data_IF_079852160478
#
_entry.id   IF_079852160478
#
_cell.length_a   1.000
_cell.length_b   1.000
_cell.length_c   1.000
_cell.angle_alpha   90.00
_cell.angle_beta   90.00
_cell.angle_gamma   90.00
#
_symmetry.space_group_name_H-M   'P 1'
#
loop_
_entity.id
_entity.type
_entity.pdbx_description
1 polymer ?
#
# COMPACT_ATOMS: atom_id res chain seq x y z
N UNK A 1 22.92 1.87 68.96
CA UNK A 1 21.50 1.58 69.14
C UNK A 1 20.79 1.96 68.04
N UNK A 2 20.31 1.15 66.78
CA UNK A 2 19.45 0.54 66.42
C UNK A 2 18.00 1.50 67.08
N UNK A 3 17.44 1.86 65.70
CA UNK A 3 16.44 1.01 64.76
C UNK A 3 16.50 1.24 63.67
N UNK A 4 16.81 0.81 62.78
CA UNK A 4 15.98 0.78 61.31
C UNK A 4 14.45 -0.06 61.50
N UNK A 5 13.93 1.40 60.85
CA UNK A 5 12.40 1.51 60.33
C UNK A 5 12.05 0.98 58.30
N UNK A 6 12.64 0.37 57.69
CA UNK A 6 12.68 -0.04 56.44
C UNK A 6 10.51 0.41 56.52
N UNK A 7 10.31 1.39 55.54
CA UNK A 7 9.24 1.25 54.78
C UNK A 7 9.41 1.32 53.27
N UNK A 8 9.37 0.00 53.21
CA UNK A 8 9.04 -0.76 51.73
C UNK A 8 7.73 -1.40 51.79
N UNK A 9 6.90 -1.30 50.67
CA UNK A 9 5.13 -1.97 50.38
C UNK A 9 4.64 -0.75 50.47
N UNK A 10 3.66 -0.40 49.67
CA UNK A 10 2.92 -1.09 48.64
C UNK A 10 2.08 0.12 47.59
N UNK A 11 2.38 0.22 46.73
CA UNK A 11 2.21 0.29 45.32
C UNK A 11 2.66 -0.71 44.49
N UNK A 12 2.25 -1.70 44.67
CA UNK A 12 2.42 -2.42 43.33
C UNK A 12 0.89 -3.31 44.30
N UNK A 13 0.02 -2.73 43.07
CA UNK A 13 -1.39 -3.43 43.70
C UNK A 13 -2.41 -2.80 43.18
N UNK A 14 -2.74 -1.96 41.74
CA UNK A 14 -3.50 -1.27 41.24
C UNK A 14 -3.18 -1.68 40.08
N UNK A 15 -2.18 -1.99 39.31
CA UNK A 15 -2.27 -2.69 37.98
C UNK A 15 -1.92 -4.47 37.96
N UNK A 16 -1.79 -4.83 39.12
CA UNK A 16 -2.48 -6.50 39.12
C UNK A 16 -4.06 -6.86 39.26
N UNK A 17 -4.53 -6.09 40.29
CA UNK A 17 -5.75 -5.90 40.42
C UNK A 17 -6.57 -5.45 39.34
N UNK A 18 -6.36 -4.39 38.20
CA UNK A 18 -6.74 -3.93 37.52
C UNK A 18 -6.58 -5.09 36.11
N UNK A 19 -5.87 -6.31 35.95
CA UNK A 19 -5.92 -6.93 35.39
C UNK A 19 -6.64 -8.27 35.74
N UNK A 20 -6.52 -9.09 36.98
CA UNK A 20 -7.17 -9.46 37.78
C UNK A 20 -8.70 -9.89 37.89
N UNK A 21 -9.38 -8.67 37.77
CA UNK A 21 -10.68 -8.30 37.89
C UNK A 21 -11.17 -7.94 36.42
N UNK A 22 -10.47 -8.09 35.10
CA UNK A 22 -10.60 -8.42 33.64
C UNK A 22 -11.02 -9.69 32.47
N UNK A 23 -9.95 -11.14 33.75
CA UNK A 23 -9.67 -12.09 33.69
C UNK A 23 -10.97 -12.65 34.24
N UNK A 24 -12.46 -12.69 34.02
CA UNK A 24 -13.29 -13.72 34.90
C UNK A 24 -14.90 -12.79 34.33
N UNK A 25 -14.82 -11.64 33.52
CA UNK A 25 -15.87 -11.75 32.72
C UNK A 25 -16.01 -12.46 31.33
N UNK A 26 -16.53 -13.89 31.32
CA UNK A 26 -17.17 -14.74 31.04
C UNK A 26 -18.58 -14.26 30.05
N UNK A 27 -18.79 -12.43 30.06
CA UNK A 27 -19.91 -12.26 29.77
C UNK A 27 -19.16 -12.07 28.10
N UNK A 28 -19.06 -12.66 27.43
CA UNK A 28 -19.16 -12.51 25.70
C UNK A 28 -20.12 -11.22 25.60
N UNK A 29 -19.40 -10.44 26.13
CA UNK A 29 -20.09 -9.15 25.27
C UNK A 29 -20.31 -9.25 23.49
N UNK A 30 -21.39 -9.41 23.18
CA UNK A 30 -21.65 -9.79 21.80
C UNK A 30 -21.52 -8.27 21.29
N UNK A 31 -20.62 -7.61 20.70
CA UNK A 31 -20.48 -6.29 20.20
C UNK A 31 -21.33 -7.07 18.63
N UNK A 32 -22.59 -6.10 18.88
CA UNK A 32 -23.42 -6.26 17.80
C UNK A 32 -22.88 -5.44 16.37
N UNK A 33 -22.58 -6.14 15.17
CA UNK A 33 -22.11 -5.53 14.13
C UNK A 33 -22.80 -4.81 13.75
N UNK A 34 -24.01 -4.05 14.66
CA UNK A 34 -25.56 -3.40 14.21
C UNK A 34 -25.19 -1.71 14.31
N UNK A 35 -23.80 -1.71 14.82
CA UNK A 35 -23.55 -0.16 15.21
C UNK A 35 -22.98 0.83 13.90
N UNK A 36 -22.46 -0.18 12.57
CA UNK A 36 -22.21 0.72 11.50
C UNK A 36 -23.43 1.39 10.99
N UNK A 37 -23.12 2.66 10.58
CA UNK A 37 -24.14 3.63 10.33
C UNK A 37 -24.42 2.96 8.60
N UNK A 38 -25.47 3.34 8.08
CA UNK A 38 -26.29 3.28 6.95
C UNK A 38 -25.59 4.34 6.03
N UNK A 39 -24.44 4.61 5.71
CA UNK A 39 -23.98 5.77 4.54
C UNK A 39 -24.90 5.57 3.22
N UNK A 40 -25.26 4.57 3.20
CA UNK A 40 -26.09 4.64 1.60
C UNK A 40 -27.33 5.74 2.00
N UNK A 41 -27.81 5.44 3.20
CA UNK A 41 -29.41 6.42 3.13
C UNK A 41 -28.91 7.59 3.09
N UNK A 42 -27.32 8.48 3.51
CA UNK A 42 -27.31 9.47 3.39
C UNK A 42 -27.16 10.25 1.99
N UNK A 43 -27.57 11.23 1.15
CA UNK A 43 -27.84 11.73 0.41
C UNK A 43 -26.72 12.51 0.07
N UNK A 44 -26.62 13.59 0.81
CA UNK A 44 -25.72 14.92 1.01
C UNK A 44 -24.28 14.37 1.03
N UNK A 45 -23.61 14.48 0.18
CA UNK A 45 -22.11 14.34 0.20
C UNK A 45 -21.28 14.20 1.15
N UNK A 46 -21.17 15.68 1.30
CA UNK A 46 -20.55 16.11 2.67
C UNK A 46 -20.62 15.50 3.94
N UNK A 47 -21.95 15.79 4.44
CA UNK A 47 -22.23 14.75 5.48
C UNK A 47 -22.47 13.83 5.92
N UNK A 48 -22.42 12.63 4.22
CA UNK A 48 -21.96 10.99 4.56
C UNK A 48 -20.62 11.25 4.56
N UNK A 49 -19.36 12.00 3.86
CA UNK A 49 -18.21 12.20 4.66
C UNK A 49 -17.95 12.03 5.41
N UNK A 50 -18.07 13.41 6.24
CA UNK A 50 -18.19 14.04 7.96
C UNK A 50 -19.28 12.12 8.38
N UNK A 51 -20.16 11.92 8.29
CA UNK A 51 -20.38 10.61 9.43
C UNK A 51 -19.27 9.67 8.91
N UNK A 52 -19.07 9.44 7.78
CA UNK A 52 -18.34 8.31 7.87
C UNK A 52 -17.02 8.73 8.61
N UNK A 53 -16.13 9.79 8.43
CA UNK A 53 -14.68 9.96 9.49
C UNK A 53 -15.10 10.24 10.39
N UNK A 54 -16.44 10.30 11.30
CA UNK A 54 -16.61 10.65 12.59
C UNK A 54 -17.01 8.89 12.84
N UNK A 55 -17.39 8.39 12.23
CA UNK A 55 -17.35 6.79 12.91
C UNK A 55 -15.61 5.85 12.57
N UNK A 56 -15.41 6.43 11.81
CA UNK A 56 -13.74 5.69 11.75
C UNK A 56 -12.86 6.55 13.10
N UNK A 57 -13.45 7.72 13.12
CA UNK A 57 -12.23 8.50 14.50
C UNK A 57 -11.74 7.86 15.88
N UNK A 58 -13.23 7.37 16.22
CA UNK A 58 -12.35 6.62 17.81
C UNK A 58 -11.42 5.61 17.93
N UNK A 59 -11.99 4.74 16.58
CA UNK A 59 -10.97 3.58 16.53
C UNK A 59 -9.26 3.68 16.07
N UNK A 60 -9.61 4.63 15.18
CA UNK A 60 -8.44 5.68 14.06
C UNK A 60 -7.46 5.51 15.85
N UNK A 61 -8.15 7.01 16.51
CA UNK A 61 -7.36 7.36 17.58
C UNK A 61 -6.87 6.55 18.88
N UNK A 62 -7.71 5.16 19.16
CA UNK A 62 -6.74 4.39 19.96
C UNK A 62 -5.94 3.34 19.22
N UNK A 63 -6.01 2.99 18.27
CA UNK A 63 -4.43 2.39 17.60
C UNK A 63 -3.66 2.97 17.36
N UNK A 64 -3.19 4.23 16.96
CA UNK A 64 -2.74 5.14 16.34
C UNK A 64 -1.77 5.61 18.24
N UNK A 65 -2.73 5.76 19.40
CA UNK A 65 -2.54 5.50 20.54
C UNK A 65 -1.64 4.58 21.16
N UNK A 66 -1.89 3.31 21.20
CA UNK A 66 -1.45 2.03 21.04
C UNK A 66 0.10 2.16 20.15
N UNK A 67 0.10 2.33 18.90
CA UNK A 67 1.31 2.10 18.18
C UNK A 67 1.93 3.44 19.04
N UNK A 68 1.97 4.50 19.42
CA UNK A 68 2.83 5.88 19.83
C UNK A 68 3.27 5.29 21.42
N UNK A 69 2.45 4.70 21.75
CA UNK A 69 3.24 4.05 23.23
C UNK A 69 3.56 2.49 22.83
N UNK A 70 3.53 2.21 21.87
CA UNK A 70 4.92 0.95 21.58
C UNK A 70 5.96 1.42 21.23
N UNK A 71 5.83 2.64 20.29
CA UNK A 71 7.12 3.08 19.95
C UNK A 71 7.68 3.86 21.31
N UNK A 72 7.50 4.43 21.99
CA UNK A 72 7.52 5.41 23.42
C UNK A 72 8.48 4.13 24.28
N UNK A 73 8.11 3.03 23.93
CA UNK A 73 8.83 2.12 24.73
C UNK A 73 9.70 1.51 23.89
N UNK A 74 9.63 1.35 22.63
CA UNK A 74 11.04 1.06 21.85
C UNK A 74 11.92 1.84 22.75
N UNK A 75 11.76 3.27 21.98
CA UNK A 75 12.37 4.53 21.74
C UNK A 75 13.61 4.41 23.77
N UNK A 76 12.57 4.03 24.60
CA UNK A 76 13.18 4.19 26.00
C UNK A 76 14.37 3.26 25.81
N UNK A 77 14.02 2.09 25.24
CA UNK A 77 14.51 0.76 25.75
C UNK A 77 16.09 0.53 24.71
N UNK A 78 16.07 1.65 23.53
CA UNK A 78 17.34 1.75 22.74
C UNK A 78 18.08 2.21 23.33
N UNK A 79 18.15 3.64 24.40
CA UNK A 79 18.71 4.32 25.07
C UNK A 79 19.40 3.47 26.79
N UNK A 80 18.82 1.97 26.45
CA UNK A 80 19.66 1.48 27.39
C UNK A 80 20.54 0.48 27.35
N UNK A 81 21.32 0.04 28.07
CA UNK A 81 22.68 -0.26 28.05
C UNK A 81 22.43 -2.20 27.97
N UNK A 82 21.10 -2.42 28.78
CA UNK A 82 20.81 -3.68 29.12
C UNK A 82 19.70 -3.68 29.37
N UNK A 83 18.91 -4.52 28.50
CA UNK A 83 16.94 -4.30 29.61
C UNK A 83 17.21 -5.85 30.43
N UNK A 84 16.33 -5.25 30.75
CA UNK A 84 15.99 -6.42 32.05
C UNK A 84 14.84 -7.85 31.31
N UNK A 85 15.13 -9.31 32.26
CA UNK A 85 14.37 -9.99 31.96
C UNK A 85 13.06 -10.07 31.37
N UNK A 86 11.96 -9.34 32.63
CA UNK A 86 10.90 -8.73 31.46
C UNK A 86 10.71 -7.70 30.64
N UNK A 87 11.81 -6.82 30.29
CA UNK A 87 12.01 -6.05 29.08
C UNK A 87 12.52 -6.58 28.02
N UNK A 88 13.07 -7.78 28.08
CA UNK A 88 13.14 -9.01 27.00
C UNK A 88 12.72 -9.86 26.65
N UNK A 89 11.24 -10.39 27.37
CA UNK A 89 10.03 -10.81 27.11
C UNK A 89 8.72 -10.25 26.65
N UNK A 90 8.72 -8.82 27.24
CA UNK A 90 7.83 -7.85 26.54
C UNK A 90 8.43 -7.20 24.86
N UNK A 91 9.92 -7.45 24.98
CA UNK A 91 10.49 -7.14 23.40
C UNK A 91 10.11 -8.32 22.41
N UNK A 92 10.80 -9.12 23.17
CA UNK A 92 9.99 -10.68 22.40
C UNK A 92 8.77 -10.43 21.64
N UNK A 93 7.49 -10.11 22.55
CA UNK A 93 6.14 -10.18 22.07
C UNK A 93 5.81 -9.56 21.07
N UNK A 94 6.44 -7.87 21.17
CA UNK A 94 6.52 -7.37 20.19
C UNK A 94 7.27 -7.89 19.01
N UNK A 95 8.29 -8.20 19.07
CA UNK A 95 8.90 -8.55 18.12
C UNK A 95 8.42 -9.82 17.12
N UNK A 96 7.66 -10.82 17.93
CA UNK A 96 7.13 -11.86 17.39
C UNK A 96 5.86 -11.03 16.48
N UNK A 97 4.87 -10.16 17.28
CA UNK A 97 3.81 -9.72 16.49
C UNK A 97 3.89 -9.10 15.23
N UNK A 98 4.87 -8.47 14.90
CA UNK A 98 5.90 -7.59 14.15
C UNK A 98 7.00 -8.47 13.07
N UNK A 99 6.68 -9.62 13.30
CA UNK A 99 7.72 -11.07 12.82
C UNK A 99 9.35 -10.29 12.22
N UNK A 100 10.03 -9.82 13.28
CA UNK A 100 11.50 -9.10 13.75
C UNK A 100 11.83 -10.67 14.40
N UNK A 101 13.06 -10.59 13.30
CA UNK A 101 14.08 -11.51 13.85
C UNK A 101 15.37 -10.65 14.02
N UNK A 102 16.27 -11.01 15.10
CA UNK A 102 17.58 -10.17 14.91
C UNK A 102 18.61 -11.35 15.94
N UNK A 103 19.65 -10.37 16.20
CA UNK A 103 20.70 -11.80 16.67
C UNK A 103 20.68 -10.76 18.65
N UNK A 104 20.60 -9.79 18.69
CA UNK A 104 20.47 -9.02 19.68
C UNK A 104 19.50 -7.96 19.95
N UNK A 105 18.76 -7.90 21.46
CA UNK A 105 17.74 -6.95 21.61
C UNK A 105 18.08 -5.86 21.28
N UNK A 106 19.31 -5.05 20.99
CA UNK A 106 19.82 -3.52 19.84
C UNK A 106 19.58 -3.58 18.57
N UNK A 107 19.59 -4.87 18.31
CA UNK A 107 18.91 -5.28 16.39
C UNK A 107 16.90 -5.49 16.29
N UNK A 108 17.30 -6.07 17.30
CA UNK A 108 15.22 -6.32 17.21
C UNK A 108 14.75 -4.97 17.44
N UNK A 109 15.01 -3.97 18.72
CA UNK A 109 14.72 -2.55 19.05
C UNK A 109 14.92 -1.52 17.56
N UNK A 110 16.29 -1.40 17.01
CA UNK A 110 16.59 -0.91 15.74
C UNK A 110 15.52 -1.45 14.39
N UNK A 111 15.14 -2.47 14.34
CA UNK A 111 14.32 -2.78 12.85
C UNK A 111 12.85 -2.57 13.64
N UNK A 112 12.07 -2.86 14.87
CA UNK A 112 11.39 -2.58 15.21
C UNK A 112 10.86 -0.69 15.20
N UNK A 113 11.93 -0.13 15.75
CA UNK A 113 11.77 1.21 15.35
C UNK A 113 11.75 1.92 13.84
N UNK A 114 11.96 0.86 12.40
CA UNK A 114 11.71 1.16 11.59
C UNK A 114 9.69 0.77 11.09
N UNK A 115 9.26 -0.48 11.85
CA UNK A 115 8.37 -1.17 11.68
C UNK A 115 6.81 0.03 12.34
N UNK A 116 7.08 0.20 13.80
CA UNK A 116 6.63 0.55 14.76
C UNK A 116 6.32 1.89 14.64
N UNK A 117 5.45 2.59 13.78
CA UNK A 117 4.65 3.63 13.93
C UNK A 117 3.84 4.31 12.95
N UNK A 118 3.35 5.47 13.53
CA UNK A 118 2.09 5.65 12.94
C UNK A 118 1.75 5.78 11.14
N UNK A 119 0.21 5.97 10.91
CA UNK A 119 0.19 6.07 9.99
C UNK A 119 -0.88 7.06 9.66
N UNK A 120 -0.70 8.11 8.75
CA UNK A 120 -1.85 9.69 8.74
C UNK A 120 -2.98 9.80 9.26
N UNK A 121 -3.63 10.19 9.82
CA UNK A 121 -5.21 9.91 9.33
C UNK A 121 -5.85 9.85 8.07
N UNK A 122 -5.29 11.11 6.98
CA UNK A 122 -5.58 11.68 5.68
C UNK A 122 -5.19 10.24 4.40
N UNK A 123 -4.29 9.28 5.06
CA UNK A 123 -3.89 8.54 4.26
C UNK A 123 -4.91 7.14 4.97
N UNK A 124 -5.15 6.74 5.86
CA UNK A 124 -6.18 5.70 6.57
C UNK A 124 -7.72 5.74 6.10
N UNK A 125 -7.72 7.18 5.87
CA UNK A 125 -9.16 7.40 5.66
C UNK A 125 -9.65 7.86 4.34
N UNK A 126 -8.40 8.08 3.52
CA UNK A 126 -8.89 8.06 2.15
C UNK A 126 -8.50 6.35 1.63
N UNK A 127 -7.69 6.02 2.19
CA UNK A 127 -7.75 4.08 1.72
C UNK A 127 -9.03 3.66 1.94
N UNK A 128 -9.66 3.68 3.55
CA UNK A 128 -10.61 3.06 4.08
C UNK A 128 -12.10 3.35 2.81
N UNK A 129 -12.16 4.83 3.23
CA UNK A 129 -13.19 5.24 1.80
C UNK A 129 -13.13 4.75 0.54
N UNK A 130 -11.84 4.39 0.08
CA UNK A 130 -11.74 3.95 -1.78
C UNK A 130 -12.19 2.65 -1.30
N UNK A 131 -11.55 1.66 -0.74
CA UNK A 131 -11.78 0.40 -0.10
C UNK A 131 -13.28 -0.27 -0.18
N UNK A 132 -14.49 0.77 0.55
CA UNK A 132 -15.42 0.46 0.76
C UNK A 132 -16.42 1.13 0.09
N UNK A 133 -16.42 2.21 -0.76
CA UNK A 133 -17.43 3.38 -1.24
C UNK A 133 -17.80 4.36 -0.05
N UNK A 134 -16.92 4.60 0.79
CA UNK A 134 -17.34 5.64 1.84
C UNK A 134 -18.29 4.77 2.47
N UNK A 135 -17.81 3.23 3.13
CA UNK A 135 -18.82 2.46 4.06
C UNK A 135 -20.45 1.61 3.57
N UNK A 136 -20.28 2.21 2.00
CA UNK A 136 -21.33 1.25 1.60
C UNK A 136 -21.19 0.12 1.38
N UNK A 137 -20.21 -0.46 1.23
CA UNK A 137 -19.92 -2.03 0.85
C UNK A 137 -20.38 -2.96 2.17
N UNK A 138 -20.74 -4.41 1.50
CA UNK A 138 -21.29 -4.87 2.21
C UNK A 138 -20.07 -5.73 3.37
N UNK A 139 -18.78 -5.89 2.68
CA UNK A 139 -18.01 -6.05 3.71
C UNK A 139 -17.49 -5.03 4.74
N UNK A 140 -17.62 -3.92 4.56
CA UNK A 140 -17.87 -2.64 5.67
C UNK A 140 -18.76 -2.88 6.59
N UNK A 141 -19.94 -3.26 6.51
CA UNK A 141 -21.47 -3.12 6.70
C UNK A 141 -21.49 -4.49 7.80
N UNK A 142 -21.09 -5.77 7.42
CA UNK A 142 -21.39 -6.98 7.88
C UNK A 142 -20.10 -7.60 8.25
N UNK A 143 -18.43 -6.89 8.17
CA UNK A 143 -17.41 -7.40 8.59
C UNK A 143 -17.04 -6.29 9.11
N UNK A 144 -17.09 -5.35 9.39
CA UNK A 144 -16.40 -4.38 9.65
C UNK A 144 -15.01 -4.24 8.70
N UNK A 145 -15.35 -4.48 7.65
CA UNK A 145 -13.55 -4.56 6.79
C UNK A 145 -13.26 -3.54 6.17
N UNK A 146 -12.99 -2.28 6.68
CA UNK A 146 -12.88 -0.86 6.74
C UNK A 146 -11.96 -0.88 5.22
N UNK A 147 -11.05 -1.51 5.19
CA UNK A 147 -9.71 -1.99 4.34
C UNK A 147 -9.47 -2.74 3.04
N UNK A 148 -10.41 -3.41 2.72
CA UNK A 148 -10.42 -5.03 1.79
C UNK A 148 -9.56 -5.64 2.37
N UNK A 149 -9.75 -6.04 3.71
CA UNK A 149 -8.07 -6.62 4.20
C UNK A 149 -8.64 -8.51 3.83
N UNK A 150 -7.74 -9.58 3.16
CA UNK A 150 -7.95 -10.88 2.40
C UNK A 150 -7.49 -11.53 4.36
N UNK A 151 -8.32 -13.03 4.02
CA UNK A 151 -7.60 -13.74 5.05
C UNK A 151 -7.84 -15.42 4.19
N UNK A 152 -6.60 -15.71 4.88
CA UNK A 152 -6.99 -17.26 4.04
C UNK A 152 -7.23 -18.56 5.08
N UNK A 153 -7.85 -18.18 6.19
CA UNK A 153 -8.34 -19.47 6.97
C UNK A 153 -9.90 -19.59 6.35
N UNK A 154 -10.29 -20.96 6.38
CA UNK A 154 -11.40 -21.19 6.23
C UNK A 154 -12.63 -20.71 7.18
N UNK A 155 -13.73 -19.42 7.18
CA UNK A 155 -14.28 -19.01 8.24
C UNK A 155 -13.91 -17.91 8.77
N UNK A 156 -12.86 -17.60 8.48
CA UNK A 156 -12.42 -16.04 8.57
C UNK A 156 -12.94 -14.71 8.26
N UNK A 157 -13.96 -14.75 7.49
CA UNK A 157 -14.37 -13.47 6.89
C UNK A 157 -15.35 -14.30 6.32
N UNK A 158 -15.53 -13.69 5.55
CA UNK A 158 -16.99 -13.60 4.36
C UNK A 158 -16.64 -14.13 2.85
N UNK A 159 -17.32 -14.65 2.80
CA UNK A 159 -16.82 -15.24 1.14
C UNK A 159 -17.53 -14.49 0.03
N UNK A 160 -16.18 -14.06 -0.80
CA UNK A 160 -16.82 -13.59 -2.30
C UNK A 160 -18.13 -13.82 -2.93
N UNK A 161 -19.10 -13.14 -3.61
CA UNK A 161 -19.85 -13.73 -4.10
C UNK A 161 -19.24 -14.27 -5.86
N UNK A 162 -17.95 -14.06 -6.11
CA UNK A 162 -17.67 -14.27 -7.60
C UNK A 162 -16.69 -14.85 -7.32
N UNK A 163 -15.86 -15.32 -6.50
CA UNK A 163 -14.24 -15.76 -5.56
C UNK A 163 -14.22 -16.69 -7.00
N UNK A 164 -13.38 -16.48 -7.42
CA UNK A 164 -12.79 -17.69 -8.66
C UNK A 164 -12.74 -19.01 -7.97
N UNK A 165 -12.97 -20.01 -9.09
CA UNK A 165 -12.59 -21.19 -8.74
C UNK A 165 -10.91 -21.70 -8.07
N UNK A 166 -11.32 -22.01 -6.88
CA UNK A 166 -10.06 -22.73 -6.31
C UNK A 166 -9.52 -21.52 -5.66
N UNK A 167 -9.76 -20.57 -5.29
CA UNK A 167 -9.42 -19.24 -4.40
C UNK A 167 -9.85 -19.79 -2.93
N UNK A 168 -9.06 -19.54 -2.07
CA UNK A 168 -9.15 -20.15 -1.01
C UNK A 168 -9.25 -19.27 0.42
N UNK A 169 -9.13 -17.88 0.17
CA UNK A 169 -9.12 -16.19 0.18
C UNK A 169 -10.76 -16.45 0.80
N UNK A 170 -11.13 -15.48 2.13
CA UNK A 170 -12.30 -14.89 2.41
C UNK A 170 -11.96 -13.55 2.39
N UNK A 171 -12.91 -12.79 2.40
CA UNK A 171 -12.72 -10.68 3.18
C UNK A 171 -12.74 -10.89 4.54
N UNK A 172 -11.87 -10.65 5.27
CA UNK A 172 -11.88 -10.81 6.77
C UNK A 172 -12.83 -10.36 7.48
N UNK A 173 -13.38 -10.72 8.78
CA UNK A 173 -14.14 -10.30 9.48
C UNK A 173 -14.17 -9.78 10.77
N UNK A 174 -14.27 -8.64 11.16
CA UNK A 174 -13.38 -8.36 12.49
C UNK A 174 -15.02 -8.08 13.44
N UNK A 175 -14.81 -8.29 14.96
CA UNK A 175 -15.48 -7.74 15.70
C UNK A 175 -16.29 -6.47 16.16
N UNK A 176 -15.16 -5.74 15.65
CA UNK A 176 -15.49 -3.91 15.40
C UNK A 176 -14.38 -3.36 14.91
N UNK A 177 -14.19 -2.22 14.45
CA UNK A 177 -14.08 -0.81 13.81
C UNK A 177 -12.45 -1.09 14.41
N UNK A 178 -12.62 -0.77 15.50
CA UNK A 178 -11.11 -0.70 16.55
C UNK A 178 -10.04 -1.97 15.34
N UNK A 179 -10.84 -3.26 15.59
CA UNK A 179 -9.81 -4.53 15.06
C UNK A 179 -9.98 -4.87 13.87
N UNK A 180 -10.86 -3.22 13.24
CA UNK A 180 -10.19 -3.75 11.24
C UNK A 180 -9.01 -2.85 11.47
N UNK A 181 -8.93 -1.24 11.71
CA UNK A 181 -8.19 -0.24 12.17
C UNK A 181 -7.04 -1.22 12.52
N UNK A 182 -6.84 -1.64 13.75
CA UNK A 182 -5.52 -2.30 14.42
C UNK A 182 -4.70 -3.68 13.52
N UNK A 183 -5.86 -4.59 12.69
CA UNK A 183 -5.09 -5.14 11.88
C UNK A 183 -4.60 -4.73 10.55
N UNK A 184 -5.21 -3.35 10.39
CA UNK A 184 -4.59 -2.44 9.01
C UNK A 184 -3.55 -1.97 9.35
N UNK A 185 -3.14 -1.69 11.06
CA UNK A 185 -1.60 -0.97 10.90
C UNK A 185 -0.85 -1.82 11.27
N UNK A 186 -1.25 -2.75 11.67
CA UNK A 186 -0.38 -4.37 11.52
C UNK A 186 -0.11 -4.13 10.26
N UNK A 187 -0.58 -4.56 9.04
CA UNK A 187 -0.72 -5.19 7.86
C UNK A 187 0.17 -4.25 7.45
N UNK A 188 0.47 -2.98 7.89
CA UNK A 188 1.54 -1.44 7.09
C UNK A 188 2.36 -2.07 7.84
N UNK A 189 2.29 -2.06 8.80
CA UNK A 189 3.96 -1.29 9.33
C UNK A 189 4.70 -3.02 9.64
N UNK A 190 4.39 -4.23 9.46
CA UNK A 190 4.48 -5.55 9.93
C UNK A 190 5.03 -6.21 7.93
N UNK A 191 4.49 -5.92 6.84
CA UNK A 191 4.50 -7.11 5.75
C UNK A 191 5.94 -5.88 5.04
N UNK A 192 6.22 -7.29 4.46
CA UNK A 192 7.08 -7.00 3.75
C UNK A 192 6.90 -5.78 2.43
N UNK A 193 5.42 -6.02 1.61
CA UNK A 193 5.42 -5.46 0.49
C UNK A 193 5.17 -3.62 0.47
N UNK A 194 4.93 -3.22 1.85
CA UNK A 194 4.90 -2.00 2.74
C UNK A 194 5.97 -1.50 3.02
N UNK A 195 7.51 -2.19 2.84
CA UNK A 195 9.01 -1.51 2.92
C UNK A 195 8.92 -0.40 2.50
N UNK A 196 8.79 -0.22 1.51
CA UNK A 196 8.56 1.33 0.57
C UNK A 196 8.28 2.32 2.08
N UNK A 197 7.13 2.32 2.30
CA UNK A 197 5.98 3.36 2.88
C UNK A 197 7.16 3.55 4.34
N UNK A 198 7.72 2.48 4.59
CA UNK A 198 8.45 2.60 6.30
C UNK A 198 9.39 3.22 5.81
N UNK A 199 10.52 2.75 5.02
CA UNK A 199 11.43 3.75 4.42
C UNK A 199 11.22 4.96 4.54
N UNK A 200 10.30 5.78 3.78
CA UNK A 200 10.10 6.87 3.49
C UNK A 200 9.76 7.87 4.66
N UNK A 201 9.19 6.72 5.79
CA UNK A 201 8.40 7.08 6.84
C UNK A 201 9.72 7.15 7.82
N UNK A 202 10.73 6.54 7.96
CA UNK A 202 11.99 6.24 8.46
C UNK A 202 12.91 7.95 8.44
N UNK A 203 13.19 7.87 7.41
CA UNK A 203 13.90 9.10 6.53
C UNK A 203 13.12 10.65 6.92
N UNK A 204 11.59 10.90 7.12
CA UNK A 204 11.05 11.58 7.58
C UNK A 204 11.43 11.82 9.02
N UNK A 205 11.45 10.57 9.71
CA UNK A 205 11.60 10.96 11.20
C UNK A 205 13.37 11.06 11.32
N UNK A 206 13.90 10.64 10.45
CA UNK A 206 15.30 10.83 10.21
C UNK A 206 15.69 12.45 10.29
N UNK A 207 14.93 13.38 9.28
CA UNK A 207 14.99 14.58 8.59
C UNK A 207 14.23 15.58 9.75
N UNK A 208 13.70 15.15 11.11
CA UNK A 208 12.80 15.63 12.35
C UNK A 208 11.45 16.11 10.94
N UNK A 209 11.09 15.73 9.84
CA UNK A 209 10.01 15.88 9.12
C UNK A 209 8.96 15.42 9.76
N UNK A 210 7.24 15.89 10.00
CA UNK A 210 6.16 15.69 9.91
C UNK A 210 5.88 14.30 8.96
N UNK A 211 5.39 13.13 9.89
CA UNK A 211 4.94 11.84 9.05
C UNK A 211 3.58 12.57 8.04
N UNK A 212 4.50 12.52 6.79
CA UNK A 212 3.29 12.96 5.80
C UNK A 212 2.11 12.17 4.95
N UNK A 213 1.12 12.13 4.67
CA UNK A 213 0.09 11.41 4.06
C UNK A 213 0.30 10.92 2.24
N UNK A 214 0.77 12.18 1.73
CA UNK A 214 1.07 11.86 0.37
C UNK A 214 2.05 11.26 0.09
N UNK A 215 3.38 11.97 0.88
CA UNK A 215 4.66 11.09 0.94
C UNK A 215 4.46 9.73 1.17
N UNK A 216 4.30 8.96 2.02
CA UNK A 216 3.88 7.39 2.72
C UNK A 216 3.21 6.71 1.69
N UNK A 217 2.03 7.51 0.79
CA UNK A 217 1.21 6.69 0.27
C UNK A 217 2.35 6.39 -1.05
N UNK A 218 2.96 7.02 -1.75
CA UNK A 218 3.95 6.72 -2.23
C UNK A 218 4.46 4.89 -2.64
N UNK A 219 4.54 4.51 -0.93
CA UNK A 219 5.46 3.52 -0.60
C UNK A 219 3.52 2.28 -0.77
N UNK A 220 2.95 2.66 -1.03
CA UNK A 220 1.68 1.64 -1.35
C UNK A 220 1.50 0.94 -2.47
N UNK A 221 2.55 0.63 -3.80
CA UNK A 221 2.66 0.09 -4.85
C UNK A 221 1.86 -0.59 -5.36
N UNK A 222 2.27 -1.80 -3.89
CA UNK A 222 1.68 -3.44 -3.88
C UNK A 222 0.72 -3.58 -2.91
N UNK A 223 -0.29 -2.58 -2.41
CA UNK A 223 -1.46 -2.47 -1.87
C UNK A 223 -2.40 -2.79 -3.08
N UNK A 224 -2.41 -2.35 -3.93
CA UNK A 224 -3.31 -2.64 -5.23
C UNK A 224 -3.08 -3.42 -6.63
N UNK A 225 -3.62 -3.90 -7.27
CA UNK A 225 -3.02 -4.22 -8.60
C UNK A 225 -2.95 -3.78 -8.99
N UNK A 226 -3.98 -2.44 -9.01
CA UNK A 226 -3.53 -0.84 -10.35
C UNK A 226 -2.45 -0.40 -9.44
N UNK A 227 -0.98 -0.26 -9.15
CA UNK A 227 -0.41 -0.15 -8.68
C UNK A 227 -0.34 1.50 -8.74
N UNK A 228 0.65 2.25 -9.66
CA UNK A 228 0.68 3.87 -9.26
C UNK A 228 -0.51 4.56 -9.24
N UNK A 229 -1.63 3.65 -10.52
CA UNK A 229 -2.81 4.70 -10.46
C UNK A 229 -4.02 4.71 -9.10
N UNK A 230 -3.92 3.20 -8.22
CA UNK A 230 -4.12 3.29 -6.54
C UNK A 230 -3.28 4.71 -6.04
N UNK A 231 -2.14 5.09 -6.24
CA UNK A 231 -1.42 5.64 -5.43
C UNK A 231 -1.66 6.66 -5.64
N UNK A 232 -2.05 7.22 -7.30
CA UNK A 232 -2.83 9.23 -7.72
C UNK A 232 -4.12 9.39 -7.21
N UNK A 233 -4.91 7.66 -6.95
CA UNK A 233 -6.11 8.05 -6.54
C UNK A 233 -6.40 8.27 -5.12
N UNK A 234 -5.81 7.80 -4.19
CA UNK A 234 -5.45 8.09 -2.81
C UNK A 234 -4.57 9.44 -2.83
N UNK A 235 -3.92 10.02 -3.14
CA UNK A 235 -3.49 11.19 -3.23
C UNK A 235 -4.27 12.06 -3.36
N UNK A 236 -5.17 12.26 -4.64
CA UNK A 236 -6.12 12.55 -4.79
C UNK A 236 -7.25 12.98 -3.53
N UNK A 237 -7.63 11.91 -3.18
CA UNK A 237 -8.83 11.89 -2.30
C UNK A 237 -8.20 12.59 -0.95
N UNK A 238 -7.06 12.24 -0.75
CA UNK A 238 -6.10 13.25 0.40
C UNK A 238 -6.25 15.10 0.44
N UNK A 239 -5.93 15.41 -1.03
CA UNK A 239 -6.24 16.39 -1.65
C UNK A 239 -7.12 17.14 -1.88
N UNK A 240 -8.24 16.43 -2.24
CA UNK A 240 -9.62 16.74 -2.49
C UNK A 240 -10.15 17.01 -1.08
N UNK A 241 -10.05 16.21 -0.13
CA UNK A 241 -10.87 15.97 1.25
C UNK A 241 -10.14 16.69 2.38
N UNK A 242 -9.60 17.38 2.18
CA UNK A 242 -8.64 18.52 3.45
C UNK A 242 -9.22 18.88 4.11
N UNK A 243 -10.69 19.32 3.76
CA UNK A 243 -11.41 20.41 4.51
C UNK A 243 -12.51 19.59 5.61
N UNK A 244 -11.60 17.87 6.11
CA UNK A 244 -12.15 17.06 6.66
C UNK A 244 -11.41 16.52 7.67
N UNK A 245 -9.85 16.68 7.44
CA UNK A 245 -8.58 16.29 8.09
C UNK A 245 -8.62 17.16 9.42
N UNK A 246 -8.39 16.55 10.40
CA UNK A 246 -8.30 17.21 12.10
C UNK A 246 -7.02 17.94 12.16
N UNK A 247 -5.46 17.34 11.98
CA UNK A 247 -4.18 17.70 11.15
C UNK A 247 -4.02 18.29 9.88
N UNK A 248 -4.50 19.42 9.49
CA UNK A 248 -4.80 20.05 8.11
C UNK A 248 -2.93 20.61 7.61
N UNK A 249 -1.89 21.08 9.19
CA UNK A 249 -1.21 21.72 9.24
C UNK A 249 -0.16 21.24 8.59
N UNK A 250 -0.24 19.62 9.21
CA UNK A 250 1.40 18.85 9.43
C UNK A 250 1.32 18.45 7.81
N UNK A 251 -0.01 18.39 6.97
CA UNK A 251 0.02 17.50 5.74
C UNK A 251 0.96 18.70 4.50
N UNK A 252 2.10 18.61 4.11
CA UNK A 252 2.29 18.93 2.79
C UNK A 252 1.76 18.20 1.72
N UNK A 253 0.64 18.53 1.22
CA UNK A 253 -0.02 18.36 0.44
C UNK A 253 0.68 19.11 -1.08
N UNK A 254 1.68 19.45 -1.64
CA UNK A 254 2.66 19.52 -2.61
C UNK A 254 3.32 18.29 -3.30
N UNK A 255 3.58 17.55 -1.91
CA UNK A 255 3.90 16.31 -2.42
C UNK A 255 2.74 15.06 -3.18
N UNK A 256 1.86 15.61 -2.74
CA UNK A 256 0.15 14.96 -3.41
C UNK A 256 0.19 15.33 -4.96
N UNK A 257 0.89 16.25 -5.45
CA UNK A 257 0.40 16.62 -6.81
C UNK A 257 1.68 15.31 -7.59
N UNK A 258 0.94 14.93 -8.69
CA UNK A 258 1.57 13.88 -9.61
C UNK A 258 3.25 14.78 -9.91
N UNK A 259 4.41 14.46 -9.74
CA UNK A 259 5.43 14.62 -10.12
C UNK A 259 5.17 15.55 -11.53
N UNK A 260 5.81 16.47 -11.28
CA UNK A 260 4.90 17.41 -13.21
C UNK A 260 5.88 16.48 -13.98
N UNK A 261 5.14 16.20 -15.26
CA UNK A 261 6.03 15.66 -16.59
C UNK A 261 7.12 16.29 -16.49
N UNK A 262 8.11 14.90 -16.00
CA UNK A 262 9.62 15.62 -17.02
C UNK A 262 10.01 15.88 -18.45
N UNK A 263 9.63 16.98 -18.46
CA UNK A 263 9.81 17.38 -19.82
C UNK A 263 11.28 17.30 -19.72
N UNK A 264 11.72 16.26 -20.38
CA UNK A 264 13.19 15.95 -21.23
C UNK A 264 12.94 17.14 -22.34
N UNK A 265 14.11 18.27 -22.29
CA UNK A 265 13.88 18.84 -23.79
C UNK A 265 14.33 17.58 -24.30
N UNK A 266 14.01 17.68 -25.73
CA UNK A 266 14.75 16.55 -26.33
C UNK A 266 15.51 17.35 -27.18
N UNK A 267 17.08 17.49 -26.71
CA UNK A 267 17.64 18.20 -27.32
C UNK A 267 18.29 17.54 -28.74
N UNK A 268 17.89 17.91 -29.43
CA UNK A 268 17.98 17.65 -30.71
C UNK A 268 19.40 17.49 -30.79
N UNK A 269 20.04 16.39 -30.42
CA UNK A 269 21.75 16.08 -31.45
C UNK A 269 22.08 16.21 -32.96
N UNK A 270 22.36 17.05 -32.89
CA UNK A 270 22.58 17.36 -34.78
C UNK A 270 22.60 15.93 -34.91
N UNK A 271 22.13 16.32 -36.12
CA UNK A 271 22.07 14.88 -37.26
C UNK A 271 23.69 14.73 -37.49
N UNK A 272 23.59 13.32 -37.23
CA UNK A 272 25.15 12.57 -37.29
C UNK A 272 24.68 12.31 -39.11
N UNK A 273 25.36 12.86 -40.44
CA UNK A 273 25.42 13.19 -41.40
C UNK A 273 25.93 11.61 -41.64
N UNK A 274 25.41 10.69 -42.34
CA UNK A 274 25.92 9.42 -42.09
C UNK A 274 27.08 9.04 -43.64
N UNK A 275 28.01 8.66 -43.43
CA UNK A 275 28.81 9.25 -45.04
C UNK A 275 28.42 8.23 -45.63
N UNK A 276 28.14 8.70 -47.00
CA UNK A 276 27.82 8.61 -48.60
C UNK A 276 28.23 7.31 -49.01
N UNK A 277 29.22 6.69 -48.61
CA UNK A 277 30.02 5.50 -49.01
C UNK A 277 30.55 4.66 -47.97
N UNK A 278 30.06 3.65 -47.66
CA UNK A 278 30.66 2.66 -46.58
C UNK A 278 31.75 2.06 -47.51
N UNK A 279 32.95 1.89 -47.69
CA UNK A 279 34.29 1.19 -48.31
C UNK A 279 34.42 -0.06 -47.19
N UNK A 280 33.86 -1.34 -47.60
CA UNK A 280 34.15 -2.38 -47.02
C UNK A 280 35.45 -3.38 -47.61
N UNK A 281 36.67 -2.78 -46.51
CA UNK A 281 37.97 -3.20 -47.00
C UNK A 281 38.12 -4.47 -46.14
N UNK A 282 38.16 -5.45 -46.45
CA UNK A 282 38.44 -7.25 -46.24
C UNK A 282 39.93 -7.27 -45.02
N UNK A 283 39.62 -6.58 -44.03
CA UNK A 283 40.49 -7.52 -42.76
C UNK A 283 39.96 -6.68 -42.01
N UNK A 284 39.02 -7.43 -40.98
CA UNK A 284 38.94 -7.42 -39.50
C UNK A 284 39.13 -8.59 -38.51
N UNK A 285 39.57 -9.15 -37.98
CA UNK A 285 39.98 -9.99 -37.44
C UNK A 285 38.25 -10.46 -36.56
N UNK A 286 37.98 -11.89 -36.43
CA UNK A 286 37.25 -12.48 -35.41
C UNK A 286 37.17 -12.26 -34.50
N UNK A 287 36.27 -11.37 -33.10
CA UNK A 287 35.84 -11.40 -32.27
C UNK A 287 34.77 -11.95 -31.57
N UNK A 288 34.83 -12.70 -30.84
CA UNK A 288 33.62 -13.86 -30.26
C UNK A 288 32.37 -13.11 -30.18
N UNK A 289 31.43 -14.30 -29.96
CA UNK A 289 29.94 -13.98 -29.36
C UNK A 289 30.11 -15.36 -28.91
N UNK A 290 30.10 -15.80 -27.94
CA UNK A 290 30.51 -17.47 -26.85
C UNK A 290 28.90 -17.36 -26.57
N UNK A 291 28.17 -18.39 -26.48
CA UNK A 291 27.09 -19.20 -25.69
C UNK A 291 25.69 -18.15 -25.12
N UNK A 292 25.12 -18.74 -25.95
CA UNK A 292 23.66 -19.00 -25.57
C UNK A 292 23.33 -20.43 -25.60
N UNK A 293 23.48 -20.81 -24.17
CA UNK A 293 23.16 -21.89 -23.17
C UNK A 293 21.84 -22.57 -24.11
N UNK A 294 21.67 -23.79 -24.36
CA UNK A 294 20.55 -24.53 -24.79
C UNK A 294 20.55 -25.91 -24.59
N UNK A 295 19.90 -26.48 -23.97
CA UNK A 295 20.48 -28.11 -23.49
C UNK A 295 19.64 -28.74 -24.14
N UNK A 296 20.03 -29.85 -24.80
CA UNK A 296 19.54 -30.81 -25.92
C UNK A 296 18.97 -32.16 -24.37
N UNK A 297 17.94 -32.37 -25.28
CA UNK A 297 17.66 -33.90 -24.96
C UNK A 297 17.17 -34.26 -26.01
N UNK A 298 17.83 -35.56 -26.86
CA UNK A 298 17.24 -36.45 -27.94
C UNK A 298 16.57 -37.64 -27.21
N UNK A 299 15.64 -37.60 -28.20
CA UNK A 299 16.38 -39.38 -28.82
C UNK A 299 15.83 -39.64 -30.31
N UNK A 300 16.57 -40.37 -31.10
CA UNK A 300 15.96 -41.66 -31.54
C UNK A 300 15.78 -41.91 -32.90
N UNK A 301 17.22 -41.76 -33.39
CA UNK A 301 17.49 -43.01 -35.35
C UNK A 301 16.21 -43.61 -35.28
N UNK A 302 15.50 -43.61 -36.55
CA UNK A 302 14.91 -44.53 -37.64
C UNK A 302 14.91 -43.83 -39.17
N UNK A 303 16.02 -44.31 -40.04
CA UNK A 303 16.26 -44.82 -41.09
C UNK A 303 15.26 -44.10 -42.82
N UNK A 304 16.14 -43.34 -43.02
CA UNK A 304 16.07 -43.97 -44.57
C UNK A 304 14.96 -43.27 -45.79
N UNK A 305 14.99 -42.95 -46.65
CA UNK A 305 14.80 -43.00 -48.35
C UNK A 305 13.71 -41.94 -48.72
N UNK A 306 14.50 -41.22 -49.91
CA UNK A 306 14.03 -41.00 -51.49
C UNK A 306 13.39 -39.17 -51.47
N UNK A 307 14.64 -38.74 -51.78
CA UNK A 307 14.27 -38.02 -53.25
C UNK A 307 12.76 -37.70 -53.75
N UNK A 308 12.86 -36.19 -53.73
CA UNK A 308 12.41 -35.49 -55.20
C UNK A 308 12.39 -34.07 -54.63
N UNK A 309 13.35 -33.27 -55.85
CA UNK A 309 13.25 -32.15 -55.84
C UNK A 309 12.14 -31.55 -57.17
N UNK A 310 11.48 -30.39 -56.93
CA UNK A 310 11.11 -29.43 -58.06
C UNK A 310 10.65 -28.07 -57.45
N UNK A 311 11.45 -27.20 -58.31
CA UNK A 311 11.77 -26.20 -58.51
C UNK A 311 10.87 -24.99 -57.38
N UNK A 312 11.44 -23.20 -57.69
CA UNK A 312 10.95 -22.14 -56.67
C UNK A 312 10.38 -21.90 -58.48
N UNK A 313 9.20 -21.01 -58.71
CA UNK A 313 9.48 -19.50 -59.17
C UNK A 313 9.31 -18.30 -58.54
N UNK A 314 10.69 -17.17 -59.05
CA UNK A 314 10.75 -16.21 -59.05
C UNK A 314 9.62 -15.03 -58.40
N UNK A 315 10.22 -13.92 -57.32
CA UNK A 315 9.81 -12.37 -57.74
C UNK A 315 9.20 -11.90 -58.11
N UNK A 316 8.98 -10.92 -57.14
CA UNK A 316 8.35 -9.34 -56.95
C UNK A 316 6.80 -9.27 -57.71
N UNK A 317 6.15 -8.42 -56.63
CA UNK A 317 5.70 -6.90 -56.77
C UNK A 317 4.40 -6.40 -55.91
N UNK A 318 5.64 -6.15 -54.48
CA UNK A 318 4.61 -4.95 -53.20
C UNK A 318 4.46 -3.36 -54.13
N UNK A 319 3.05 -3.30 -54.02
CA UNK A 319 2.64 -1.59 -54.34
C UNK A 319 2.26 -1.26 -53.17
N UNK A 320 2.69 -0.63 -52.38
CA UNK A 320 2.55 0.42 -51.09
C UNK A 320 1.06 1.58 -51.87
N UNK A 321 -0.04 1.83 -51.40
CA UNK A 321 -0.87 2.02 -51.61
C UNK A 321 -0.83 3.66 -50.59
N UNK A 322 -0.79 4.57 -50.45
CA UNK A 322 -0.77 6.02 -49.95
C UNK A 322 -1.90 6.09 -49.75
N UNK A 323 -3.04 7.10 -49.13
CA UNK A 323 -3.67 7.97 -49.02
C UNK A 323 -3.82 8.72 -48.36
N UNK A 324 -3.69 9.61 -48.34
CA UNK A 324 -3.15 11.18 -47.93
C UNK A 324 -5.14 11.31 -47.59
N UNK A 325 -5.72 12.24 -46.60
CA UNK A 325 -6.58 13.39 -46.94
C UNK A 325 -6.33 14.54 -45.69
N UNK A 326 -6.83 15.05 -45.89
CA UNK A 326 -6.55 16.79 -46.27
C UNK A 326 -7.17 17.24 -44.30
N UNK A 327 -6.22 18.51 -44.08
CA UNK A 327 -7.14 19.46 -43.16
C UNK A 327 -7.33 20.42 -43.87
N UNK A 328 -8.52 21.27 -43.35
CA UNK A 328 -9.21 22.45 -43.64
C UNK A 328 -8.80 23.47 -42.40
N UNK A 329 -8.46 24.23 -42.45
CA UNK A 329 -7.81 25.98 -41.73
C UNK A 329 -9.23 26.56 -42.30
N UNK A 330 -9.41 27.48 -40.73
CA UNK A 330 -9.91 28.30 -40.79
C UNK A 330 -10.24 29.00 -39.09
N UNK A 331 -9.55 30.19 -39.08
CA UNK A 331 -9.63 31.28 -38.13
C UNK A 331 -10.03 31.07 -36.97
N UNK A 332 -9.14 32.16 -36.24
CA UNK A 332 -9.26 32.59 -34.75
C UNK A 332 -10.32 33.54 -34.50
N UNK A 333 -10.57 32.99 -33.00
CA UNK A 333 -11.18 34.20 -32.28
C UNK A 333 -10.92 33.89 -30.69
N UNK A 334 -9.87 35.41 -29.79
CA UNK A 334 -9.40 35.13 -28.79
C UNK A 334 -10.71 35.68 -28.04
N UNK A 335 -11.15 34.89 -27.02
CA UNK A 335 -11.72 35.21 -25.73
C UNK A 335 -11.14 34.89 -24.53
N UNK A 336 -10.97 35.44 -23.71
CA UNK A 336 -9.99 35.57 -22.08
C UNK A 336 -10.93 34.49 -21.50
N UNK A 337 -10.48 33.61 -20.17
CA UNK A 337 -10.88 33.98 -18.83
C UNK A 337 -12.03 32.79 -18.67
N UNK A 338 -11.12 31.68 -17.36
CA UNK A 338 -12.09 31.40 -16.07
C UNK A 338 -12.96 29.93 -17.00
N UNK A 339 -12.47 28.62 -16.74
CA UNK A 339 -13.36 27.62 -15.79
C UNK A 339 -12.02 26.51 -15.13
N UNK A 340 -12.48 25.84 -14.30
CA UNK A 340 -11.79 24.64 -13.43
C UNK A 340 -13.28 24.08 -14.02
N UNK A 341 -12.04 22.85 -14.57
CA UNK A 341 -13.25 21.58 -14.90
C UNK A 341 -12.09 20.48 -14.01
N UNK A 342 -11.84 19.97 -12.99
CA UNK A 342 -11.46 18.64 -12.89
C UNK A 342 -12.39 18.24 -12.15
N UNK A 343 -13.43 16.63 -13.27
CA UNK A 343 -14.42 16.21 -12.90
C UNK A 343 -13.74 15.04 -12.59
N UNK A 344 -13.22 14.83 -11.61
CA UNK A 344 -12.85 13.73 -10.99
C UNK A 344 -14.30 12.28 -10.81
N UNK A 345 -15.29 11.87 -11.53
CA UNK A 345 -15.72 11.36 -11.53
C UNK A 345 -15.16 9.80 -10.74
N UNK A 346 -15.79 9.82 -9.21
CA UNK A 346 -15.76 8.73 -8.34
C UNK A 346 -16.35 8.77 -7.03
N UNK A 347 -17.35 9.82 -6.66
CA UNK A 347 -18.16 9.63 -5.97
C UNK A 347 -19.28 8.73 -5.84
N UNK A 348 -19.17 7.51 -6.80
CA UNK A 348 -20.72 6.83 -6.84
C UNK A 348 -20.28 5.32 -7.26
N UNK A 349 -19.04 4.98 -6.56
CA UNK A 349 -18.91 3.65 -6.78
C UNK A 349 -19.35 2.72 -5.35
N UNK A 350 -20.51 2.12 -5.88
CA UNK A 350 -20.90 0.82 -4.61
C UNK A 350 -19.56 -0.30 -4.85
N UNK A 351 -18.80 -0.61 -3.96
CA UNK A 351 -18.08 -1.58 -3.70
C UNK A 351 -18.86 -3.12 -3.62
N UNK A 352 -19.29 -3.54 -4.47
CA UNK A 352 -20.14 -5.29 -4.35
C UNK A 352 -18.18 -6.20 -4.64
N UNK A 353 -17.40 -5.69 -4.39
CA UNK A 353 -15.57 -6.48 -4.14
C UNK A 353 -15.35 -5.77 -3.21
N UNK A 354 -14.62 -5.91 -2.59
CA UNK A 354 -13.15 -4.76 -2.21
C UNK A 354 -12.05 -4.08 -3.44
N UNK A 355 -11.73 -2.98 -3.94
CA UNK A 355 -11.43 -2.72 -4.85
C UNK A 355 -9.88 -3.27 -4.97
N UNK A 356 -9.87 -4.45 -5.88
CA UNK A 356 -8.58 -5.54 -6.35
C UNK A 356 -7.46 -5.43 -5.48
N UNK A 357 -7.20 -5.49 -3.94
CA UNK A 357 -6.01 -4.56 -3.39
C UNK A 357 -5.49 -6.43 -3.59
N UNK A 358 -4.18 -6.40 -3.60
CA UNK A 358 -3.31 -7.43 -4.03
C UNK A 358 -3.03 -6.69 -2.11
N UNK A 359 -3.98 -7.64 -0.97
CA UNK A 359 -2.73 -7.53 0.12
C UNK A 359 -1.50 -8.62 -0.14
N UNK A 360 -0.48 -7.62 -1.08
CA UNK A 360 0.92 -8.62 -1.11
C UNK A 360 1.19 -8.84 0.36
N UNK A 361 1.69 -9.82 0.34
CA UNK A 361 1.87 -10.95 1.89
C UNK A 361 2.91 -10.55 3.04
#
# INVERSE_FOLDING_TARGET
MQKKITALILIIGLGLFGLYTFLQSDDIVEVKKSDVPDFAAISDVNAKKTAFFNYLQPAFDVVTAEVLAERALLSTWQAKAALTTDEQTQLQAIADMYKVKATTDQQVIAALLIQVDVIPEELVFSQSANETGWGTSRFAKQGHNFFGQWCFSKGCGIVPNQRDQGADHEVASFDSIEASVRSYFRNINRNQSYLPLRDIRSELRINDESINACALAAGLINYSERKAAYIDEIRAMIRHNRKFWRNNTSTDYALCAAPEPVVTEIVEEDAIELPKVITLTDDAAIVEMKNIDTTIVEPGNIAENAEDAIELPEVISLTVDSTFVEAKKNDSKIVESNKTADNVKNDTVTAEEPIKSVVAE
#
